data_IF_987848794199
#
_entry.id   IF_987848794199
#
_cell.length_a   1.000
_cell.length_b   1.000
_cell.length_c   1.000
_cell.angle_alpha   90.00
_cell.angle_beta   90.00
_cell.angle_gamma   90.00
#
_symmetry.space_group_name_H-M   'P 1'
#
loop_
_entity.id
_entity.type
_entity.pdbx_description
1 polymer ?
#
# COMPACT_ATOMS: atom_id res chain seq x y z
N UNK A 1 -16.73 5.58 -19.50
CA UNK A 1 -15.89 5.91 -19.36
C UNK A 1 -14.91 5.58 -19.25
N UNK A 2 -14.61 5.31 -18.84
CA UNK A 2 -13.36 4.76 -18.53
C UNK A 2 -12.54 4.98 -18.48
N UNK A 3 -11.91 6.00 -18.93
CA UNK A 3 -10.63 6.11 -18.68
C UNK A 3 -9.57 5.93 -17.57
N UNK A 4 -8.55 5.20 -17.47
CA UNK A 4 -8.08 5.45 -16.89
C UNK A 4 -7.55 6.53 -16.30
N UNK A 5 -7.49 7.17 -14.79
CA UNK A 5 -6.83 8.55 -14.04
C UNK A 5 -5.60 7.80 -14.06
N UNK A 6 -3.81 8.87 -14.30
CA UNK A 6 -2.70 8.12 -13.93
C UNK A 6 -2.42 9.53 -13.09
N UNK A 7 -1.95 9.51 -11.89
CA UNK A 7 -1.38 10.96 -11.33
C UNK A 7 0.21 9.79 -10.77
N UNK A 8 0.96 10.82 -10.92
CA UNK A 8 2.44 10.05 -10.24
C UNK A 8 2.91 11.37 -9.58
N UNK A 9 3.62 10.54 -8.03
CA UNK A 9 4.02 11.81 -7.32
C UNK A 9 5.52 11.75 -7.25
N UNK A 10 5.87 12.70 -7.70
CA UNK A 10 7.34 12.68 -8.25
C UNK A 10 8.12 12.58 -6.97
N UNK A 11 8.21 12.75 -5.99
CA UNK A 11 8.82 12.93 -4.94
C UNK A 11 9.43 10.56 -4.36
N UNK A 12 8.52 9.68 -4.89
CA UNK A 12 8.36 8.68 -4.34
C UNK A 12 8.58 7.92 -5.72
N UNK A 13 8.43 8.37 -6.71
CA UNK A 13 8.00 7.67 -8.49
C UNK A 13 6.87 6.98 -8.23
N UNK A 14 5.83 7.17 -7.01
CA UNK A 14 4.39 6.32 -7.28
C UNK A 14 3.79 7.12 -8.61
N UNK A 15 2.50 6.20 -8.94
CA UNK A 15 2.18 6.37 -9.93
C UNK A 15 0.66 5.80 -9.82
N UNK A 16 -0.46 6.44 -9.57
CA UNK A 16 -1.84 5.75 -9.35
C UNK A 16 -2.06 5.80 -10.70
N UNK A 17 -2.98 4.57 -11.11
CA UNK A 17 -2.99 4.36 -12.32
C UNK A 17 -4.59 3.19 -12.41
N UNK A 18 -5.45 3.77 -12.27
CA UNK A 18 -6.88 3.34 -12.08
C UNK A 18 -7.12 2.35 -10.81
N UNK A 19 -7.61 1.30 -11.43
CA UNK A 19 -8.47 0.18 -10.52
C UNK A 19 -8.44 -1.46 -11.30
N UNK A 20 -8.56 -1.86 -10.41
CA UNK A 20 -8.24 -2.92 -10.44
C UNK A 20 -9.18 -4.43 -9.29
N UNK A 21 -9.87 -5.26 -10.06
CA UNK A 21 -10.33 -6.29 -9.12
C UNK A 21 -9.26 -7.10 -8.26
N UNK A 22 -9.38 -7.39 -6.69
CA UNK A 22 -8.53 -8.12 -6.36
C UNK A 22 -9.92 -9.07 -5.35
N UNK A 23 -10.15 -10.06 -5.49
CA UNK A 23 -10.79 -10.66 -4.60
C UNK A 23 -11.50 -10.65 -4.18
N UNK A 24 -13.04 -9.65 -5.30
CA UNK A 24 -13.93 -9.21 -5.37
C UNK A 24 -14.08 -7.67 -5.17
N UNK A 25 -12.68 -7.27 -4.58
CA UNK A 25 -12.88 -5.71 -4.39
C UNK A 25 -12.20 -5.01 -4.96
N UNK A 26 -12.44 -3.77 -5.45
CA UNK A 26 -11.84 -2.42 -6.32
C UNK A 26 -10.98 -2.08 -5.92
N UNK A 27 -9.59 -2.01 -6.15
CA UNK A 27 -8.40 -1.44 -5.78
C UNK A 27 -8.02 -0.82 -6.20
N UNK A 28 -7.24 0.54 -5.84
CA UNK A 28 -6.53 1.37 -6.84
C UNK A 28 -5.03 0.60 -7.21
N UNK A 29 -4.69 0.93 -8.46
CA UNK A 29 -3.25 0.34 -9.18
C UNK A 29 -1.91 1.29 -8.82
N UNK A 30 -1.35 0.76 -8.15
CA UNK A 30 0.07 1.74 -7.87
C UNK A 30 1.30 0.81 -7.69
N UNK A 31 1.69 1.69 -9.15
CA UNK A 31 3.03 1.51 -9.60
C UNK A 31 4.00 2.02 -9.74
N UNK A 32 5.36 1.36 -9.37
CA UNK A 32 6.48 2.04 -9.04
C UNK A 32 7.27 2.18 -7.80
N UNK A 33 8.04 3.31 -7.18
CA UNK A 33 8.55 3.50 -6.17
C UNK A 33 9.90 2.25 -5.57
N UNK A 34 9.47 1.03 -6.05
CA UNK A 34 10.35 -0.07 -6.13
C UNK A 34 10.81 -1.00 -7.04
N UNK A 35 10.73 0.08 -8.28
CA UNK A 35 10.82 -0.37 -9.47
C UNK A 35 10.16 -0.42 -10.67
N UNK A 36 10.56 0.59 -11.79
CA UNK A 36 10.43 0.55 -12.74
C UNK A 36 8.68 -0.24 -13.17
N UNK A 37 7.31 0.11 -13.08
CA UNK A 37 6.18 -0.76 -13.41
C UNK A 37 5.52 -1.64 -12.27
N UNK A 38 6.45 -1.75 -11.47
CA UNK A 38 6.12 -2.33 -9.66
C UNK A 38 4.74 -2.38 -9.21
N UNK A 39 3.99 -3.29 -9.12
CA UNK A 39 2.84 -2.80 -8.42
C UNK A 39 3.39 -2.90 -7.02
N UNK A 40 2.50 -1.94 -6.29
CA UNK A 40 2.50 -1.78 -4.74
C UNK A 40 1.44 -1.44 -3.92
N UNK A 41 0.80 -1.71 -2.51
CA UNK A 41 -0.15 -1.35 -1.57
C UNK A 41 0.29 -0.19 -0.91
N UNK A 42 -1.21 0.15 -0.85
CA UNK A 42 -1.23 1.08 0.09
C UNK A 42 -1.59 0.50 1.48
N UNK A 43 -1.11 0.43 2.73
CA UNK A 43 -1.68 0.18 4.35
C UNK A 43 -2.90 0.37 4.44
N UNK A 44 -3.99 1.19 3.99
CA UNK A 44 -5.46 1.46 3.38
C UNK A 44 -5.77 0.79 2.73
N UNK A 45 -5.29 0.79 1.56
CA UNK A 45 -5.90 -0.98 0.29
C UNK A 45 -5.70 -2.06 1.37
N UNK A 46 -4.78 -2.24 1.79
CA UNK A 46 -4.24 -3.49 2.35
C UNK A 46 -5.08 -3.72 3.30
N UNK A 47 -5.90 -2.96 4.11
CA UNK A 47 -7.05 -3.03 5.51
C UNK A 47 -8.52 -2.90 4.83
N UNK A 48 -7.99 -2.71 3.82
CA UNK A 48 -9.79 -2.93 2.94
C UNK A 48 -9.52 -4.38 2.04
N UNK A 49 -8.42 -5.39 1.80
CA UNK A 49 -8.69 -6.47 1.38
C UNK A 49 -8.69 -7.08 2.62
N UNK A 50 -8.55 -6.80 3.83
CA UNK A 50 -8.30 -7.81 4.71
C UNK A 50 -9.37 -8.16 6.19
N UNK A 51 -10.29 -6.38 5.56
CA UNK A 51 -11.21 -6.07 6.26
C UNK A 51 -10.91 -5.87 7.90
N UNK A 52 -9.58 -4.84 8.12
CA UNK A 52 -9.33 -4.54 9.06
C UNK A 52 -9.15 -3.31 9.19
N UNK A 53 -9.04 -2.23 10.51
CA UNK A 53 -8.86 -1.05 10.12
C UNK A 53 -7.16 -1.16 9.82
N UNK A 54 -7.30 0.05 9.05
CA UNK A 54 -5.65 0.71 8.88
C UNK A 54 -4.86 0.81 9.67
N UNK A 55 -4.89 0.68 11.06
CA UNK A 55 -4.12 0.92 12.61
C UNK A 55 -3.54 -0.54 13.04
N UNK A 56 -4.54 -1.57 12.74
CA UNK A 56 -4.24 -2.81 12.84
C UNK A 56 -3.15 -3.31 11.94
N UNK A 57 -3.47 -2.68 10.81
CA UNK A 57 -2.31 -3.02 9.35
C UNK A 57 -0.80 -2.12 10.20
N UNK A 58 -1.27 -0.84 10.01
CA UNK A 58 0.29 -0.12 10.73
C UNK A 58 1.12 -1.09 11.88
N UNK A 59 0.25 -1.44 12.65
CA UNK A 59 0.63 -1.53 13.99
C UNK A 59 1.63 -3.31 13.73
N UNK A 60 0.59 -4.09 12.92
CA UNK A 60 1.66 -4.98 12.45
C UNK A 60 2.85 -4.77 11.67
N UNK A 61 2.83 -3.95 10.75
CA UNK A 61 4.00 -3.71 10.43
C UNK A 61 5.58 -3.13 11.24
N UNK A 62 5.21 -2.18 12.18
CA UNK A 62 5.53 -1.23 13.23
C UNK A 62 6.36 -2.67 13.86
N UNK A 63 5.41 -3.16 14.55
CA UNK A 63 5.93 -4.30 15.75
C UNK A 63 6.94 -5.46 14.80
N UNK A 64 6.88 -5.46 13.95
CA UNK A 64 7.63 -6.39 12.83
C UNK A 64 8.70 -5.75 11.54
N UNK A 65 9.07 -4.08 11.98
CA UNK A 65 9.70 -3.46 11.41
C UNK A 65 11.13 -4.18 10.68
N UNK A 66 11.87 -4.65 11.75
CA UNK A 66 13.06 -5.19 11.71
C UNK A 66 13.08 -6.39 10.50
N UNK A 67 12.20 -6.77 10.21
CA UNK A 67 11.48 -7.98 9.00
C UNK A 67 11.49 -7.29 8.07
N UNK A 68 11.23 -6.01 7.89
CA UNK A 68 11.06 -5.21 6.34
C UNK A 68 12.17 -4.40 6.19
N UNK A 69 12.86 -4.47 5.06
CA UNK A 69 13.46 -3.54 4.29
C UNK A 69 12.82 -2.47 3.50
N UNK A 70 13.60 -1.28 4.27
CA UNK A 70 13.04 0.17 3.92
C UNK A 70 13.76 0.01 2.47
N UNK A 71 12.57 0.51 1.36
CA UNK A 71 12.95 0.75 -0.27
C UNK A 71 12.64 -0.61 -0.76
N UNK A 72 12.67 -1.58 0.00
CA UNK A 72 12.50 -3.18 -1.06
C UNK A 72 11.48 -3.61 -0.38
N UNK A 73 10.68 -3.78 1.13
CA UNK A 73 9.63 -4.10 0.79
C UNK A 73 8.39 -3.39 1.76
N UNK A 74 9.13 -1.89 1.93
CA UNK A 74 8.32 -0.99 2.49
C UNK A 74 8.63 0.43 1.87
N UNK A 75 7.70 1.32 2.02
CA UNK A 75 8.07 3.10 2.02
C UNK A 75 7.22 3.80 3.00
N UNK A 76 7.52 4.62 3.50
CA UNK A 76 6.75 5.66 4.72
C UNK A 76 6.80 6.72 4.13
N UNK A 77 5.67 6.95 3.43
CA UNK A 77 5.63 8.00 2.70
C UNK A 77 5.37 9.38 3.76
N UNK A 78 5.18 9.26 5.02
CA UNK A 78 5.06 10.34 5.95
C UNK A 78 6.67 10.69 6.70
N UNK A 79 7.82 9.48 6.74
CA UNK A 79 8.83 9.84 7.24
C UNK A 79 9.85 10.39 6.07
N UNK A 80 9.28 9.99 4.59
CA UNK A 80 10.00 10.14 3.45
C UNK A 80 9.72 11.48 2.88
N UNK A 81 8.26 12.49 2.71
CA UNK A 81 8.43 13.53 2.23
C UNK A 81 7.09 14.28 2.86
N UNK A 82 7.41 15.50 3.65
CA UNK A 82 6.33 16.35 3.93
C UNK A 82 5.40 17.18 2.43
N UNK A 83 5.64 16.75 1.31
CA UNK A 83 5.42 17.71 0.36
C UNK A 83 4.34 17.68 0.06
N UNK A 84 3.80 18.57 -0.65
CA UNK A 84 1.94 19.05 -0.68
C UNK A 84 2.22 17.87 -1.95
N UNK A 85 2.64 17.73 -2.84
CA UNK A 85 2.19 16.58 -4.11
C UNK A 85 1.79 15.09 -3.64
N UNK A 86 2.79 14.78 -2.22
CA UNK A 86 3.13 13.52 -1.72
C UNK A 86 1.34 13.97 -1.16
N UNK A 87 1.03 14.50 0.05
CA UNK A 87 -0.36 15.14 -0.03
C UNK A 87 -2.03 14.83 -1.21
N UNK A 88 -1.44 15.39 -2.32
CA UNK A 88 -2.51 15.39 -3.05
C UNK A 88 -2.42 13.59 -3.68
N UNK A 89 -1.52 13.28 -3.71
CA UNK A 89 -1.44 11.82 -4.16
C UNK A 89 -1.86 11.28 -3.50
N UNK A 90 -2.01 10.83 -1.76
CA UNK A 90 -2.47 10.38 -0.67
C UNK A 90 -4.00 10.56 -1.04
N UNK A 91 -4.46 11.74 -0.75
CA UNK A 91 -6.37 12.20 -1.26
C UNK A 91 -6.33 11.52 -2.56
N UNK A 92 -5.94 11.30 -3.44
CA UNK A 92 -6.15 10.18 -4.48
C UNK A 92 -6.51 8.68 -4.24
N UNK A 93 -5.44 8.86 -3.83
CA UNK A 93 -5.45 6.97 -3.41
C UNK A 93 -7.03 7.35 -2.25
N UNK A 94 -7.83 7.67 -1.94
CA UNK A 94 -8.74 7.85 -0.74
C UNK A 94 -8.46 8.12 0.49
N UNK A 95 -7.16 8.59 0.99
CA UNK A 95 -7.18 8.84 2.14
C UNK A 95 -7.99 10.09 2.33
N UNK A 96 -8.54 10.24 3.56
CA UNK A 96 -8.88 11.29 4.28
C UNK A 96 -8.24 12.70 4.40
N UNK A 97 -7.77 14.07 4.48
CA UNK A 97 -7.35 14.80 4.71
C UNK A 97 -6.69 14.62 5.87
N UNK A 98 -7.45 14.50 7.26
CA UNK A 98 -7.25 14.30 8.76
C UNK A 98 -6.61 13.24 8.56
N UNK A 99 -6.79 11.91 8.28
CA UNK A 99 -6.15 10.79 8.38
C UNK A 99 -4.64 10.87 8.43
N UNK A 100 -4.22 11.55 6.89
CA UNK A 100 -3.12 12.05 6.89
C UNK A 100 -2.36 12.68 7.68
N UNK A 101 -2.90 13.63 8.23
CA UNK A 101 -2.29 14.78 9.41
C UNK A 101 -1.96 13.87 10.38
N UNK A 102 -2.94 12.99 10.93
CA UNK A 102 -2.60 12.67 12.33
C UNK A 102 -1.26 11.44 12.10
N UNK A 103 -1.34 10.54 10.96
CA UNK A 103 -0.72 9.80 10.68
C UNK A 103 0.57 9.96 11.09
N UNK A 104 1.29 9.09 11.93
CA UNK A 104 2.85 9.00 12.05
C UNK A 104 3.48 7.93 10.83
N UNK A 105 2.71 7.38 10.41
CA UNK A 105 3.34 6.00 9.37
C UNK A 105 2.15 5.83 8.33
N UNK A 106 2.63 6.63 6.71
CA UNK A 106 1.64 5.38 5.86
C UNK A 106 2.32 4.30 4.95
N UNK A 107 2.07 3.68 5.22
CA UNK A 107 3.15 2.87 4.53
C UNK A 107 2.66 1.91 2.81
N UNK A 108 3.79 2.23 1.88
CA UNK A 108 3.37 1.58 0.70
C UNK A 108 4.28 0.23 0.90
N UNK A 109 3.57 -0.69 0.18
CA UNK A 109 4.00 -2.03 0.78
C UNK A 109 4.18 -3.19 -0.50
N UNK A 110 5.80 -3.17 -1.26
CA UNK A 110 5.99 -3.75 -2.38
C UNK A 110 5.23 -5.15 -2.57
N UNK A 111 4.85 -5.71 -3.17
CA UNK A 111 4.93 -7.31 -3.27
C UNK A 111 5.66 -8.32 -2.39
N UNK A 112 6.72 -8.10 -2.15
CA UNK A 112 7.26 -8.50 -1.56
C UNK A 112 7.07 -7.99 0.19
N UNK A 113 6.68 -6.93 0.69
CA UNK A 113 6.57 -6.65 1.33
C UNK A 113 5.34 -6.95 2.17
N UNK A 114 4.04 -7.06 1.36
CA UNK A 114 2.81 -7.29 0.83
C UNK A 114 2.89 -9.26 1.11
N UNK A 115 3.58 -9.92 0.78
CA UNK A 115 4.18 -10.86 1.44
C UNK A 115 4.58 -11.35 2.79
N UNK A 116 5.27 -10.95 3.43
CA UNK A 116 5.75 -10.76 4.62
C UNK A 116 4.78 -10.45 5.37
N UNK A 117 3.51 -9.32 4.82
CA UNK A 117 2.90 -9.19 6.08
C UNK A 117 1.53 -10.13 6.32
N UNK A 118 1.35 -11.02 5.20
CA UNK A 118 -0.08 -11.42 5.17
C UNK A 118 0.77 -12.74 6.01
N UNK A 119 1.95 -13.43 5.83
CA UNK A 119 2.94 -14.08 6.74
C UNK A 119 2.66 -14.09 8.35
N UNK A 120 2.88 -13.14 8.43
CA UNK A 120 2.42 -12.08 10.06
C UNK A 120 1.06 -12.71 10.50
N UNK A 121 0.16 -11.80 9.65
CA UNK A 121 -1.48 -12.26 10.05
C UNK A 121 -1.95 -13.45 10.59
N UNK A 122 -1.52 -14.41 9.57
CA UNK A 122 -1.76 -15.24 9.93
C UNK A 122 -3.38 -15.88 10.25
N UNK A 123 -4.31 -15.00 9.48
CA UNK A 123 -5.54 -15.44 9.30
C UNK A 123 -5.71 -16.33 7.94
N UNK A 124 -6.64 -16.97 7.83
CA UNK A 124 -7.51 -17.90 7.39
C UNK A 124 -7.52 -17.04 5.72
N UNK A 125 -7.79 -15.83 5.44
CA UNK A 125 -7.80 -14.67 4.37
C UNK A 125 -6.41 -14.44 3.77
N UNK A 126 -5.60 -14.82 4.86
CA UNK A 126 -4.00 -14.28 4.40
C UNK A 126 -3.19 -15.28 3.89
N UNK A 127 -3.76 -16.39 4.43
CA UNK A 127 -3.20 -17.89 3.89
C UNK A 127 -3.82 -18.12 2.44
N UNK A 128 -5.11 -17.55 2.12
CA UNK A 128 -5.67 -17.75 0.72
C UNK A 128 -5.05 -16.96 -0.45
N UNK A 129 -4.93 -15.53 0.68
CA UNK A 129 -4.05 -14.43 -0.67
C UNK A 129 -2.83 -15.32 -0.81
N UNK A 130 -1.81 -15.86 0.15
CA UNK A 130 -0.64 -15.94 -0.02
C UNK A 130 -0.54 -17.35 -0.91
N UNK A 131 -1.77 -18.12 -1.15
CA UNK A 131 -1.39 -19.16 -2.21
C UNK A 131 -1.66 -18.56 -3.77
N UNK A 132 -2.78 -17.79 -3.13
CA UNK A 132 -2.94 -17.25 -4.90
C UNK A 132 -1.29 -16.17 -5.14
N UNK A 133 -0.45 -15.66 -4.56
CA UNK A 133 1.06 -15.26 -4.65
C UNK A 133 1.43 -15.69 -5.48
N UNK A 134 1.75 -17.24 -4.56
CA UNK A 134 2.47 -18.47 -4.49
C UNK A 134 2.00 -18.37 -6.32
N UNK A 135 1.16 -19.09 -6.61
CA UNK A 135 0.45 -19.99 -7.89
C UNK A 135 0.66 -18.71 -9.18
N UNK A 136 1.11 -17.46 -8.97
CA UNK A 136 1.18 -16.16 -9.75
C UNK A 136 3.14 -15.83 -10.32
#
# INVERSE_FOLDING_TARGET
>A
MGRAEIFTEENTGLTLRGKQDFMGKEIPVVLGGFGECKKCLSDKTVAEIHNQPVSEIRKSIGRNIKRFKENVDYIDLRQRSNEITTLDFLLNLGYAKQSITQAEHIYILSERGYAKLIKIMDTDLAWEIHDKLIDE
#
